data_IF_660913020762
#
_entry.id   IF_660913020762
#
_cell.length_a   1.000
_cell.length_b   1.000
_cell.length_c   1.000
_cell.angle_alpha   90.00
_cell.angle_beta   90.00
_cell.angle_gamma   90.00
#
_symmetry.space_group_name_H-M   'P 1'
#
loop_
_entity.id
_entity.type
_entity.pdbx_description
1 polymer ?
#
# COMPACT_ATOMS: atom_id res chain seq x y z
N UNK A 1 12.82 -10.72 27.23
CA UNK A 1 12.03 -9.94 26.89
C UNK A 1 10.49 -10.35 26.56
N UNK A 2 9.47 -9.85 26.64
CA UNK A 2 8.03 -10.80 25.93
C UNK A 2 7.83 -10.00 24.52
N UNK A 3 7.97 -10.99 23.51
CA UNK A 3 7.77 -10.55 22.09
C UNK A 3 6.59 -10.07 21.66
N UNK A 4 6.39 -8.61 20.76
CA UNK A 4 5.94 -8.10 20.53
C UNK A 4 4.13 -8.98 19.54
N UNK A 5 3.43 -8.89 20.23
CA UNK A 5 2.52 -9.44 18.80
C UNK A 5 1.55 -8.37 18.05
N UNK A 6 1.71 -9.13 17.16
CA UNK A 6 1.43 -8.36 15.75
C UNK A 6 0.27 -8.74 14.99
N UNK A 7 -0.78 -8.41 14.57
CA UNK A 7 -1.66 -8.73 14.26
C UNK A 7 -2.05 -8.43 12.49
N UNK A 8 -1.69 -8.89 11.27
CA UNK A 8 -1.84 -8.66 10.00
C UNK A 8 -2.84 -9.01 9.22
N UNK A 9 -3.58 -7.88 8.83
CA UNK A 9 -4.92 -8.02 8.22
C UNK A 9 -3.91 -7.95 6.81
N UNK A 10 -4.70 -8.76 5.28
CA UNK A 10 -4.31 -8.40 3.99
C UNK A 10 -2.62 -9.22 3.79
N UNK A 11 -2.38 -10.16 4.42
CA UNK A 11 -1.19 -11.09 4.59
C UNK A 11 -0.60 -11.69 3.30
N UNK A 12 -1.86 -12.56 2.62
CA UNK A 12 -1.94 -12.85 0.98
C UNK A 12 -2.06 -11.15 -0.01
N UNK A 13 -1.86 -10.56 0.31
CA UNK A 13 -2.15 -9.50 -0.93
C UNK A 13 -0.49 -9.26 -1.16
N UNK A 14 -0.17 -8.18 -2.62
CA UNK A 14 1.16 -7.80 -2.62
C UNK A 14 1.89 -7.32 -1.46
N UNK A 15 1.55 -6.39 -1.39
CA UNK A 15 2.31 -5.69 -0.21
C UNK A 15 2.53 -6.91 1.17
N UNK A 16 1.48 -7.59 1.76
CA UNK A 16 1.37 -8.36 2.81
C UNK A 16 2.11 -9.94 2.57
N UNK A 17 2.20 -10.25 1.55
CA UNK A 17 3.15 -10.81 0.84
C UNK A 17 4.56 -11.13 1.47
N UNK A 18 4.97 -9.66 0.76
CA UNK A 18 6.42 -9.49 0.78
C UNK A 18 6.69 -9.07 2.36
N UNK A 19 5.38 -8.70 3.24
CA UNK A 19 5.77 -8.18 4.82
C UNK A 19 5.77 -9.69 5.55
N UNK A 20 5.30 -10.59 5.15
CA UNK A 20 5.41 -11.61 5.66
C UNK A 20 6.66 -12.31 5.90
N UNK A 21 7.17 -12.33 4.65
CA UNK A 21 8.87 -12.67 4.20
C UNK A 21 10.03 -11.76 4.95
N UNK A 22 9.82 -10.38 5.13
CA UNK A 22 10.77 -9.87 6.06
C UNK A 22 10.12 -10.19 7.40
N UNK A 23 8.90 -10.13 7.87
CA UNK A 23 8.56 -10.41 9.55
C UNK A 23 9.41 -11.48 9.82
N UNK A 24 9.56 -12.68 9.20
CA UNK A 24 9.98 -14.05 9.56
C UNK A 24 11.21 -13.96 9.59
N UNK A 25 12.23 -13.08 9.63
CA UNK A 25 13.50 -12.85 10.09
C UNK A 25 13.33 -11.83 11.77
N UNK A 26 12.36 -11.73 11.93
CA UNK A 26 12.45 -11.06 13.46
C UNK A 26 11.15 -11.99 14.32
N UNK A 27 11.76 -11.39 15.38
CA UNK A 27 11.00 -11.95 16.82
C UNK A 27 9.96 -11.76 17.16
N UNK A 28 8.73 -11.65 16.30
CA UNK A 28 7.39 -11.79 16.55
C UNK A 28 6.75 -12.54 16.55
N UNK A 29 5.39 -12.08 17.76
CA UNK A 29 4.59 -13.35 17.41
C UNK A 29 3.39 -12.99 16.94
N UNK A 30 3.44 -13.97 15.28
CA UNK A 30 2.35 -13.28 14.33
C UNK A 30 0.66 -13.38 14.66
N UNK A 31 -0.45 -13.02 14.55
CA UNK A 31 -1.33 -13.68 14.16
C UNK A 31 -2.12 -12.95 12.75
N UNK A 32 -2.77 -14.16 12.08
CA UNK A 32 -2.87 -13.85 10.51
C UNK A 32 -4.63 -13.69 10.64
N UNK A 33 -4.83 -12.79 9.67
CA UNK A 33 -6.43 -12.78 9.77
C UNK A 33 -7.14 -13.49 8.51
N UNK A 34 -7.26 -14.70 8.78
CA UNK A 34 -8.01 -15.58 8.57
C UNK A 34 -9.67 -15.73 7.72
N UNK A 35 -9.91 -15.25 6.30
CA UNK A 35 -11.19 -15.19 5.86
C UNK A 35 -12.27 -16.62 6.42
N UNK A 36 -11.68 -17.60 6.56
CA UNK A 36 -12.74 -18.80 6.90
C UNK A 36 -12.94 -18.36 8.83
N UNK A 37 -12.28 -17.39 9.63
CA UNK A 37 -12.40 -17.36 11.26
C UNK A 37 -12.94 -16.51 11.20
N UNK A 38 -12.33 -15.08 10.43
CA UNK A 38 -12.92 -13.69 10.34
C UNK A 38 -13.50 -12.56 9.59
N UNK A 39 -13.96 -11.82 10.12
CA UNK A 39 -14.90 -11.06 9.12
C UNK A 39 -14.64 -9.96 9.55
N UNK A 40 -14.16 -9.06 8.50
CA UNK A 40 -13.73 -7.04 8.63
C UNK A 40 -14.98 -6.64 9.20
N UNK A 41 -16.05 -6.72 8.57
CA UNK A 41 -17.74 -6.48 8.85
C UNK A 41 -18.43 -6.72 10.33
N UNK A 42 -17.71 -7.89 10.93
CA UNK A 42 -18.34 -8.31 12.00
C UNK A 42 -17.23 -7.91 12.99
N UNK A 43 -17.29 -7.23 14.29
CA UNK A 43 -16.16 -6.58 15.13
C UNK A 43 -16.20 -7.65 16.11
N UNK A 44 -17.03 -8.08 16.64
CA UNK A 44 -17.22 -9.84 17.42
C UNK A 44 -16.37 -11.07 16.66
N UNK A 45 -16.03 -11.30 15.84
CA UNK A 45 -14.95 -12.82 14.63
C UNK A 45 -13.87 -11.89 14.69
N UNK A 46 -13.71 -10.83 15.24
CA UNK A 46 -12.41 -10.04 15.40
C UNK A 46 -11.40 -10.55 16.78
N UNK A 47 -12.43 -10.89 18.18
CA UNK A 47 -11.75 -10.50 19.26
C UNK A 47 -10.54 -11.52 18.87
N UNK A 48 -10.82 -12.81 19.05
CA UNK A 48 -9.69 -13.92 18.99
C UNK A 48 -8.49 -13.37 18.18
N UNK A 49 -8.72 -12.61 17.32
CA UNK A 49 -7.51 -12.35 16.23
C UNK A 49 -6.73 -11.18 17.42
N UNK A 50 -7.82 -10.43 17.50
CA UNK A 50 -6.77 -8.67 17.93
C UNK A 50 -6.63 -8.35 19.73
N UNK A 51 -7.56 -9.45 20.31
CA UNK A 51 -6.90 -9.62 21.74
C UNK A 51 -5.37 -9.66 22.22
N UNK A 52 -4.97 -8.95 22.70
CA UNK A 52 -4.07 -8.94 23.22
C UNK A 52 -2.63 -8.50 22.55
N UNK A 53 -3.25 -7.60 21.16
CA UNK A 53 -2.12 -7.34 20.60
C UNK A 53 -1.83 -6.30 20.63
N UNK A 54 -0.34 -5.84 20.82
CA UNK A 54 0.76 -4.79 20.79
C UNK A 54 0.08 -4.03 19.34
N UNK A 55 0.21 -4.80 18.46
CA UNK A 55 0.24 -3.94 16.91
C UNK A 55 -0.89 -4.66 16.27
N UNK A 56 -1.16 -3.67 15.32
CA UNK A 56 -2.17 -4.45 14.12
C UNK A 56 -1.72 -3.58 12.80
N UNK A 57 -1.25 -4.50 12.01
CA UNK A 57 -0.65 -3.89 10.79
C UNK A 57 -1.91 -4.34 9.36
N UNK A 58 -2.69 -3.26 9.12
CA UNK A 58 -4.10 -2.98 8.12
C UNK A 58 -3.47 -3.14 7.20
N UNK A 59 -3.61 -4.30 6.22
CA UNK A 59 -3.21 -3.89 4.68
C UNK A 59 -4.20 -4.49 3.99
N UNK A 60 -5.24 -5.34 4.34
CA UNK A 60 -6.19 -5.77 3.91
C UNK A 60 -7.28 -4.47 3.37
N UNK A 61 -7.54 -4.76 2.06
CA UNK A 61 -8.31 -3.43 0.96
C UNK A 61 -8.44 -4.13 -0.61
N UNK A 62 -9.44 -3.61 -1.14
CA UNK A 62 -9.42 -4.01 -2.49
C UNK A 62 -8.77 -2.95 -3.05
N UNK A 63 -8.10 -2.98 -4.57
CA UNK A 63 -7.82 -1.83 -5.38
C UNK A 63 -8.56 -1.41 -6.66
N UNK A 64 -9.50 -2.18 -7.70
CA UNK A 64 -10.02 -2.01 -8.68
C UNK A 64 -10.98 -3.56 -9.07
N UNK A 65 -12.18 -3.06 -7.81
CA UNK A 65 -13.35 -4.25 -7.96
C UNK A 65 -14.23 -3.70 -8.16
N UNK A 66 -15.54 -4.29 -7.63
CA UNK A 66 -17.11 -3.78 -7.40
C UNK A 66 -17.46 -2.35 -6.87
N UNK A 67 -17.89 -1.54 -7.41
CA UNK A 67 -17.64 -0.41 -6.45
C UNK A 67 -18.14 -0.42 -5.06
N UNK A 68 -19.65 -1.11 -4.17
CA UNK A 68 -19.64 -1.63 -3.28
C UNK A 68 -18.97 -2.63 -2.59
N UNK A 69 -18.38 -3.52 -2.99
CA UNK A 69 -17.14 -4.16 -2.86
C UNK A 69 -15.97 -3.08 -2.17
N UNK A 70 -15.24 -2.41 -2.85
CA UNK A 70 -14.48 -1.18 -2.26
C UNK A 70 -14.60 -0.67 -1.28
N UNK A 71 -16.50 -0.30 -0.94
CA UNK A 71 -16.71 0.61 0.28
C UNK A 71 -16.82 -0.38 1.18
N UNK A 72 -17.12 -1.57 1.25
CA UNK A 72 -17.76 -2.47 2.36
C UNK A 72 -16.48 -2.61 3.15
N UNK A 73 -15.30 -3.27 1.69
CA UNK A 73 -13.54 -4.07 2.43
C UNK A 73 -12.72 -2.69 2.92
N UNK A 74 -12.49 -2.09 2.35
CA UNK A 74 -12.07 -0.55 2.71
C UNK A 74 -12.30 0.30 3.77
N UNK A 75 -13.78 0.49 3.53
CA UNK A 75 -14.42 1.53 4.52
C UNK A 75 -14.92 1.34 6.03
N UNK A 76 -15.66 -0.13 5.42
CA UNK A 76 -16.63 -0.42 6.94
C UNK A 76 -15.74 -1.91 7.23
N UNK A 77 -14.97 -2.05 6.69
CA UNK A 77 -14.12 -3.32 7.06
C UNK A 77 -13.03 -2.74 7.77
N UNK A 78 -12.47 -0.98 7.64
CA UNK A 78 -11.91 -0.50 8.79
C UNK A 78 -12.79 -0.25 9.68
N UNK A 79 -13.50 0.50 9.67
CA UNK A 79 -14.53 0.86 10.90
C UNK A 79 -15.09 -0.54 11.88
N UNK A 80 -14.92 -1.50 11.31
CA UNK A 80 -15.14 -3.21 11.97
C UNK A 80 -13.81 -3.25 12.66
N UNK A 81 -12.45 -3.21 12.33
CA UNK A 81 -11.61 -3.77 12.74
C UNK A 81 -11.29 -1.91 13.88
N UNK A 82 -11.45 -1.09 13.85
CA UNK A 82 -11.31 -0.04 14.70
C UNK A 82 -12.32 0.12 15.43
N UNK A 83 -13.39 -0.74 15.59
CA UNK A 83 -14.46 -1.40 16.51
C UNK A 83 -13.99 -2.15 17.68
N UNK A 84 -13.93 -3.47 16.91
CA UNK A 84 -13.00 -4.06 17.49
C UNK A 84 -11.32 -3.93 18.24
N UNK A 85 -10.43 -3.25 17.93
CA UNK A 85 -9.51 -2.67 18.35
C UNK A 85 -9.71 -1.90 19.92
N UNK A 86 -10.82 -0.86 19.63
CA UNK A 86 -11.49 -0.32 20.91
C UNK A 86 -11.91 -0.65 22.00
N UNK A 87 -12.45 -1.94 21.71
CA UNK A 87 -13.05 -3.11 22.82
C UNK A 87 -12.30 -4.40 23.31
N UNK A 88 -11.41 -4.66 22.27
CA UNK A 88 -10.66 -5.64 22.74
C UNK A 88 -9.27 -5.60 22.65
N UNK A 89 -8.99 -4.54 21.98
CA UNK A 89 -7.24 -4.60 22.23
C UNK A 89 -7.13 -2.67 22.41
N UNK A 90 -7.71 -1.87 23.23
CA UNK A 90 -7.67 -0.61 23.46
C UNK A 90 -6.44 -0.37 23.20
N UNK A 91 -4.92 -0.50 23.83
CA UNK A 91 -3.78 -0.36 24.06
C UNK A 91 -2.90 -0.38 22.40
N UNK A 92 -3.20 -1.15 21.77
CA UNK A 92 -2.94 -1.44 20.54
C UNK A 92 -2.56 -0.55 19.73
N UNK A 93 -1.75 -0.57 18.94
CA UNK A 93 -1.27 0.18 17.54
C UNK A 93 -1.54 0.21 16.35
N UNK A 94 -2.45 1.24 15.54
CA UNK A 94 -2.80 0.37 14.06
C UNK A 94 -1.82 1.05 13.49
N UNK A 95 -1.45 0.24 12.55
CA UNK A 95 -0.27 0.55 11.44
C UNK A 95 -1.32 1.25 9.94
N UNK A 96 -1.58 1.31 9.29
CA UNK A 96 -2.65 1.63 8.36
C UNK A 96 -2.02 1.37 6.70
N UNK A 97 -2.52 1.14 5.61
CA UNK A 97 -1.97 1.35 4.41
C UNK A 97 -2.77 1.93 3.60
N UNK A 98 -2.50 3.45 3.10
CA UNK A 98 -3.00 4.35 2.32
C UNK A 98 -2.34 4.35 1.28
N UNK A 99 -2.73 5.27 0.42
CA UNK A 99 -2.86 5.55 -1.05
C UNK A 99 -2.59 7.35 -1.35
N UNK A 100 -1.06 7.29 -1.70
CA UNK A 100 -1.99 8.96 -2.59
C UNK A 100 -2.26 9.42 -3.52
N UNK A 101 -3.37 8.66 -3.73
CA UNK A 101 -4.41 8.47 -4.45
C UNK A 101 -5.32 9.53 -3.27
N UNK A 102 -5.35 9.59 -2.38
CA UNK A 102 -6.44 10.36 -1.67
C UNK A 102 -6.21 11.86 -1.38
N UNK A 103 -5.02 12.51 -2.34
CA UNK A 103 -4.72 13.89 -2.30
C UNK A 103 -5.54 14.39 -3.37
N UNK A 104 -5.58 13.81 -4.64
CA UNK A 104 -6.92 14.09 -5.01
C UNK A 104 -7.69 12.58 -6.01
N UNK A 105 -8.48 12.54 -4.74
CA UNK A 105 -9.28 11.15 -5.65
C UNK A 105 -9.75 11.50 -6.77
N UNK A 106 -9.94 10.64 -7.80
CA UNK A 106 -10.32 10.30 -8.96
C UNK A 106 -11.24 9.14 -9.09
N UNK A 107 -11.44 8.30 -8.70
CA UNK A 107 -12.16 7.15 -8.50
C UNK A 107 -12.64 6.77 -6.93
N UNK A 108 -13.16 5.54 -6.49
CA UNK A 108 -14.12 5.21 -5.58
C UNK A 108 -12.85 4.56 -4.57
N UNK A 109 -12.01 3.44 -4.97
CA UNK A 109 -10.89 3.46 -4.25
C UNK A 109 -10.24 4.09 -3.78
N UNK A 110 -9.91 5.60 -4.31
CA UNK A 110 -9.09 6.29 -3.37
C UNK A 110 -10.16 7.40 -2.55
N UNK A 111 -11.44 7.43 -2.48
CA UNK A 111 -12.53 7.62 -1.64
C UNK A 111 -12.49 6.71 -0.45
N UNK A 112 -12.98 5.46 -0.69
CA UNK A 112 -12.61 4.87 0.41
C UNK A 112 -11.93 4.31 1.26
N UNK A 113 -10.13 4.71 0.55
CA UNK A 113 -9.00 5.11 1.67
C UNK A 113 -8.96 6.28 2.40
N UNK A 114 -9.42 7.27 1.51
CA UNK A 114 -9.67 8.71 2.26
C UNK A 114 -10.69 8.72 3.08
N UNK A 115 -11.49 8.14 3.28
CA UNK A 115 -12.99 8.03 4.54
C UNK A 115 -12.14 7.04 5.67
N UNK A 116 -11.28 6.12 5.28
CA UNK A 116 -10.82 5.10 6.01
C UNK A 116 -9.85 5.88 7.02
N UNK A 117 -9.07 6.69 6.37
CA UNK A 117 -8.45 7.64 7.19
C UNK A 117 -9.17 8.52 8.25
N UNK A 118 -10.40 9.39 7.46
CA UNK A 118 -11.12 9.78 8.65
C UNK A 118 -11.41 9.10 9.61
N UNK A 119 -11.77 7.92 9.63
CA UNK A 119 -12.76 6.79 10.34
C UNK A 119 -11.72 6.55 11.49
N UNK A 120 -10.34 6.51 11.03
CA UNK A 120 -8.52 6.38 12.41
C UNK A 120 -8.81 7.40 12.73
N UNK A 121 -9.00 9.00 12.38
CA UNK A 121 -9.18 9.97 13.24
C UNK A 121 -10.18 10.05 13.84
N UNK A 122 -10.85 10.01 13.73
CA UNK A 122 -12.28 9.94 14.42
C UNK A 122 -12.04 9.14 15.99
N UNK A 123 -11.83 7.92 15.48
CA UNK A 123 -11.68 7.02 16.34
C UNK A 123 -10.46 7.16 17.38
N UNK A 124 -9.29 8.34 16.75
CA UNK A 124 -8.55 8.73 17.44
C UNK A 124 -8.44 9.48 18.71
N UNK A 125 -9.68 10.39 17.95
CA UNK A 125 -9.88 11.30 18.71
C UNK A 125 -10.85 11.03 20.18
N UNK A 126 -11.81 10.49 19.74
CA UNK A 126 -12.80 9.36 20.25
C UNK A 126 -12.25 8.85 21.67
N UNK A 127 -11.37 8.22 21.54
CA UNK A 127 -10.54 7.10 22.14
C UNK A 127 -9.37 6.80 22.55
N UNK A 128 -8.77 7.76 22.00
CA UNK A 128 -7.14 7.96 22.45
C UNK A 128 -6.53 7.08 21.94
N UNK A 129 -7.09 6.51 20.44
CA UNK A 129 -6.41 5.35 19.96
C UNK A 129 -4.74 5.70 19.34
N UNK A 130 -4.52 4.81 19.40
CA UNK A 130 -3.03 5.34 18.45
C UNK A 130 -2.67 4.71 16.73
N UNK A 131 -2.11 5.86 15.94
CA UNK A 131 -2.36 5.04 14.68
C UNK A 131 -1.05 5.50 13.58
N UNK A 132 -0.56 4.71 12.97
CA UNK A 132 0.31 5.34 11.77
C UNK A 132 -0.27 5.07 10.69
N UNK A 133 -0.28 6.23 9.60
CA UNK A 133 -1.47 6.10 8.65
C UNK A 133 0.20 6.06 7.38
N UNK A 134 0.26 5.13 6.58
CA UNK A 134 1.41 5.02 5.44
C UNK A 134 0.70 5.01 4.60
N UNK A 135 0.91 6.68 3.64
CA UNK A 135 0.61 6.36 2.30
C UNK A 135 1.22 6.06 1.49
N UNK A 136 1.26 5.32 0.84
CA UNK A 136 2.47 4.78 -0.65
C UNK A 136 1.76 5.31 -1.60
N UNK A 137 2.89 5.20 -2.30
CA UNK A 137 2.91 6.12 -3.54
C UNK A 137 2.69 4.60 -4.71
N UNK A 138 2.78 4.44 -6.18
CA UNK A 138 2.57 3.83 -7.00
C UNK A 138 3.97 2.66 -6.64
N UNK A 139 3.34 1.54 -5.59
CA UNK A 139 4.07 0.20 -5.76
C UNK A 139 4.29 -0.45 -6.50
N UNK A 140 5.57 -1.15 -7.27
CA UNK A 140 6.00 -2.18 -7.99
C UNK A 140 6.94 -3.11 -7.11
N UNK A 141 6.78 -4.59 -7.92
CA UNK A 141 8.17 -5.15 -7.28
C UNK A 141 7.77 -6.69 -8.09
N UNK A 142 8.26 -7.77 -7.43
CA UNK A 142 7.94 -9.32 -7.70
C UNK A 142 6.91 -9.51 -7.31
N UNK A 143 5.84 -10.29 -7.73
CA UNK A 143 3.96 -10.86 -7.67
C UNK A 143 3.50 -9.60 -7.90
N UNK A 144 3.68 -8.16 -8.50
CA UNK A 144 2.93 -7.60 -9.07
C UNK A 144 2.36 -8.15 -10.03
N UNK A 145 0.64 -8.04 -9.83
CA UNK A 145 -0.40 -8.60 -10.87
C UNK A 145 -0.72 -7.43 -12.39
N UNK A 146 -0.55 -8.03 -13.25
CA UNK A 146 -0.39 -7.67 -14.62
C UNK A 146 -2.20 -7.13 -15.04
N UNK A 147 -2.36 -5.98 -14.99
CA UNK A 147 -3.75 -5.19 -15.32
C UNK A 147 -4.87 -5.08 -13.82
N UNK A 148 -4.10 -5.67 -13.08
CA UNK A 148 -4.75 -5.26 -11.94
C UNK A 148 -3.94 -4.08 -10.68
N UNK A 149 -2.89 -4.74 -9.93
CA UNK A 149 -2.31 -3.78 -9.25
C UNK A 149 -1.18 -3.01 -9.46
N UNK A 150 -0.27 -2.84 -10.62
CA UNK A 150 0.64 -2.88 -11.15
C UNK A 150 0.85 -2.24 -12.76
N UNK A 151 1.06 -0.89 -13.26
CA UNK A 151 0.90 -0.47 -14.57
C UNK A 151 2.69 -1.22 -14.72
N UNK A 152 3.23 -1.11 -14.40
CA UNK A 152 4.70 -1.87 -14.37
C UNK A 152 4.84 -3.08 -14.83
N UNK A 153 4.21 -3.85 -14.29
CA UNK A 153 3.47 -5.54 -14.50
C UNK A 153 2.83 -5.48 -15.30
N UNK A 154 2.29 -4.58 -15.43
CA UNK A 154 1.63 -4.71 -17.08
C UNK A 154 2.23 -4.76 -18.37
N UNK A 155 3.13 -3.80 -18.60
CA UNK A 155 4.11 -3.20 -19.50
C UNK A 155 4.99 -4.30 -19.50
N UNK A 156 5.47 -5.15 -18.43
CA UNK A 156 6.44 -6.26 -18.12
C UNK A 156 6.24 -6.83 -19.55
N UNK A 157 5.00 -7.72 -18.30
CA UNK A 157 4.25 -8.47 -19.09
C UNK A 157 4.10 -8.50 -20.75
N UNK A 158 3.57 -7.28 -20.75
CA UNK A 158 3.12 -7.07 -22.78
C UNK A 158 4.12 -7.36 -23.66
N UNK A 159 5.64 -6.45 -23.14
CA UNK A 159 6.81 -6.30 -23.89
C UNK A 159 7.44 -7.42 -23.96
N UNK A 160 7.29 -8.64 -22.75
CA UNK A 160 7.55 -9.87 -22.68
C UNK A 160 7.31 -10.77 -23.84
N UNK A 161 6.08 -10.35 -24.05
CA UNK A 161 5.54 -11.58 -25.36
C UNK A 161 5.20 -10.64 -26.86
N UNK A 162 6.30 -9.87 -27.04
CA UNK A 162 6.08 -9.03 -28.22
C UNK A 162 4.40 -8.47 -28.20
N UNK A 163 4.16 -8.21 -26.98
CA UNK A 163 2.62 -7.61 -27.34
C UNK A 163 2.49 -5.85 -27.08
N UNK A 164 1.77 -5.23 -27.67
CA UNK A 164 1.72 -3.78 -28.11
C UNK A 164 1.00 -3.17 -27.11
N UNK A 165 1.33 -2.38 -26.05
CA UNK A 165 1.58 -1.81 -24.96
C UNK A 165 0.53 -0.22 -25.23
N UNK A 166 -0.54 -0.19 -24.67
CA UNK A 166 -1.67 0.72 -24.79
C UNK A 166 -1.89 1.94 -23.52
N UNK A 167 -1.40 2.53 -23.98
CA UNK A 167 -1.32 4.33 -22.90
C UNK A 167 -2.48 4.77 -22.76
N UNK A 168 -2.98 5.75 -21.88
CA UNK A 168 -3.84 6.75 -22.58
C UNK A 168 -3.05 8.22 -22.59
N UNK A 169 -3.53 8.53 -23.14
CA UNK A 169 -2.76 10.05 -23.55
C UNK A 169 -1.81 10.02 -24.39
N UNK A 170 -0.59 11.08 -24.55
CA UNK A 170 0.58 10.90 -24.81
C UNK A 170 1.63 10.11 -24.31
N UNK A 171 1.06 10.09 -22.98
CA UNK A 171 2.19 9.02 -22.16
C UNK A 171 3.32 9.82 -21.17
N UNK A 172 3.21 11.31 -21.06
CA UNK A 172 3.78 12.03 -20.28
C UNK A 172 3.58 12.46 -19.14
N UNK A 173 2.13 11.90 -18.61
CA UNK A 173 1.56 11.83 -17.13
C UNK A 173 2.74 11.37 -15.91
N UNK A 174 3.25 11.86 -15.48
CA UNK A 174 4.28 11.82 -14.19
C UNK A 174 3.50 10.64 -12.84
N UNK A 175 4.11 9.82 -12.53
CA UNK A 175 4.02 9.38 -11.21
C UNK A 175 5.13 9.07 -10.61
N UNK A 176 5.13 8.69 -9.05
CA UNK A 176 5.95 8.03 -8.21
C UNK A 176 5.77 6.63 -8.06
N UNK A 177 7.22 5.86 -8.39
CA UNK A 177 7.16 4.44 -8.36
C UNK A 177 7.89 4.22 -7.09
N UNK A 178 7.48 3.46 -6.00
CA UNK A 178 7.86 2.68 -4.98
C UNK A 178 7.94 1.18 -4.95
N UNK A 179 9.56 0.69 -4.78
CA UNK A 179 9.53 -0.45 -4.88
C UNK A 179 9.02 -1.09 -3.63
N UNK A 180 8.84 -2.63 -3.57
CA UNK A 180 8.10 -2.66 -2.76
C UNK A 180 8.47 -3.38 -1.29
N UNK A 181 9.73 -3.88 -1.26
CA UNK A 181 11.10 -3.31 -0.19
C UNK A 181 11.26 -2.44 0.59
N UNK A 182 11.15 -1.22 -0.43
CA UNK A 182 11.29 0.04 0.54
C UNK A 182 9.86 0.35 1.49
N UNK A 183 8.87 -0.05 0.37
CA UNK A 183 7.39 -0.15 1.51
C UNK A 183 6.93 -0.98 2.75
N UNK A 184 7.80 -2.06 2.86
CA UNK A 184 8.22 -2.72 4.09
C UNK A 184 9.12 -2.45 4.64
N UNK A 185 10.19 -1.99 4.62
CA UNK A 185 10.78 -1.35 5.25
C UNK A 185 9.87 -0.58 6.21
N UNK A 186 9.24 0.94 5.29
CA UNK A 186 8.70 1.63 5.99
C UNK A 186 7.49 1.67 6.89
N UNK A 187 7.18 -0.11 6.81
CA UNK A 187 6.30 -0.84 7.98
C UNK A 187 6.98 -1.23 8.77
N UNK A 188 8.08 -1.96 8.74
CA UNK A 188 9.04 -2.14 10.04
C UNK A 188 9.88 -1.03 10.71
N UNK A 189 9.92 -0.05 9.81
CA UNK A 189 10.32 0.91 11.07
C UNK A 189 9.21 1.80 11.52
N UNK A 190 8.38 1.11 11.61
CA UNK A 190 6.83 1.98 12.09
C UNK A 190 6.45 1.08 13.54
N UNK A 191 6.89 -0.12 13.57
CA UNK A 191 6.51 -1.03 14.67
C UNK A 191 7.26 -1.10 15.71
N UNK A 192 8.33 -0.09 15.67
CA UNK A 192 8.94 0.36 16.70
C UNK A 192 8.66 1.60 17.33
N UNK A 193 8.04 3.17 16.40
CA UNK A 193 7.75 4.36 16.53
C UNK A 193 6.24 4.11 17.16
N UNK A 194 6.28 4.87 17.91
CA UNK A 194 5.06 5.15 18.78
C UNK A 194 4.42 6.47 19.44
N UNK A 195 3.35 6.72 18.41
CA UNK A 195 2.81 8.26 17.61
C UNK A 195 2.23 8.48 19.12
N UNK A 196 2.02 9.58 19.64
CA UNK A 196 0.77 10.00 20.50
C UNK A 196 -0.60 10.07 20.49
N UNK A 197 -1.17 10.16 18.73
CA UNK A 197 -1.77 10.06 18.33
C UNK A 197 -2.06 9.24 16.89
N UNK A 198 -2.73 10.02 15.83
CA UNK A 198 -2.30 9.38 14.31
C UNK A 198 -1.51 10.36 14.31
N UNK A 199 -0.17 9.98 13.42
CA UNK A 199 0.52 10.18 13.17
C UNK A 199 0.79 9.80 11.31
N UNK A 200 1.02 10.86 10.31
CA UNK A 200 1.24 10.19 8.90
C UNK A 200 2.47 10.57 8.26
N UNK A 201 2.68 9.41 7.51
CA UNK A 201 3.74 9.21 6.55
C UNK A 201 3.60 9.11 5.31
N UNK A 202 4.25 10.41 4.10
CA UNK A 202 3.99 10.31 2.83
C UNK A 202 5.26 9.13 1.87
N UNK A 203 5.15 7.69 2.24
CA UNK A 203 6.21 6.62 1.73
C UNK A 203 6.10 6.99 -0.26
N UNK A 204 7.65 7.62 -0.33
CA UNK A 204 7.40 7.68 -1.58
C UNK A 204 8.97 8.06 -2.02
N UNK A 205 9.43 7.96 -3.24
CA UNK A 205 10.59 7.98 -4.11
C UNK A 205 11.00 9.62 -4.09
N UNK A 206 9.67 10.77 -4.00
CA UNK A 206 9.85 12.06 -4.18
C UNK A 206 10.40 12.35 -6.11
N UNK A 207 10.68 11.14 -6.91
CA UNK A 207 11.21 11.32 -7.98
C UNK A 207 9.94 10.81 -8.95
N UNK A 208 9.01 11.83 -9.84
CA UNK A 208 8.60 11.14 -10.87
C UNK A 208 8.62 11.28 -12.28
N UNK A 209 8.15 9.90 -12.38
CA UNK A 209 8.86 9.52 -14.05
C UNK A 209 7.67 9.13 -14.68
N UNK A 210 7.56 9.48 -16.02
CA UNK A 210 6.62 9.76 -17.11
C UNK A 210 6.10 8.10 -17.41
N UNK A 211 5.29 7.48 -18.14
CA UNK A 211 4.62 6.64 -18.39
C UNK A 211 5.58 5.77 -19.63
N UNK A 212 5.72 7.17 -20.15
CA UNK A 212 6.70 6.68 -21.28
C UNK A 212 8.16 6.59 -20.99
N UNK A 213 8.55 6.62 -20.06
CA UNK A 213 9.85 6.96 -19.91
C UNK A 213 9.84 5.55 -19.27
N UNK A 214 8.75 5.04 -18.50
CA UNK A 214 8.99 3.18 -17.73
C UNK A 214 9.21 2.70 -19.08
N UNK A 215 7.93 2.86 -19.79
CA UNK A 215 8.44 1.68 -21.23
C UNK A 215 9.99 1.69 -21.50
N UNK A 216 10.24 2.93 -22.03
CA UNK A 216 11.96 3.12 -22.68
C UNK A 216 12.95 2.32 -21.41
N UNK A 217 12.59 2.24 -20.16
CA UNK A 217 13.70 1.73 -19.51
C UNK A 217 13.41 -0.26 -19.11
N UNK A 218 12.10 -0.33 -19.69
CA UNK A 218 11.99 -1.47 -19.55
C UNK A 218 12.24 -2.52 -21.04
N UNK A 219 11.98 -1.78 -22.12
CA UNK A 219 12.45 -1.67 -23.00
C UNK A 219 14.20 -2.30 -23.17
N UNK A 220 14.67 -0.98 -22.58
CA UNK A 220 16.59 -1.06 -22.45
C UNK A 220 16.99 -2.34 -21.63
N UNK A 221 15.87 -2.70 -20.45
CA UNK A 221 16.18 -3.88 -19.57
C UNK A 221 16.03 -5.42 -20.20
N UNK A 222 14.98 -5.29 -21.30
CA UNK A 222 14.54 -6.77 -22.08
C UNK A 222 15.39 -6.58 -23.45
N UNK A 223 16.24 -5.43 -23.67
CA UNK A 223 16.80 -5.72 -25.46
C UNK A 223 15.86 -5.56 -26.27
N UNK A 224 14.18 -5.47 -25.89
CA UNK A 224 13.80 -5.69 -26.87
C UNK A 224 12.53 -4.16 -26.92
N UNK A 225 12.10 -4.15 -28.39
CA UNK A 225 11.40 -2.65 -28.64
C UNK A 225 9.54 -3.29 -28.61
N UNK A 226 8.49 -2.13 -28.27
CA UNK A 226 7.33 -2.41 -28.40
C UNK A 226 6.83 -1.45 -29.17
N UNK A 227 5.55 -1.60 -29.72
CA UNK A 227 4.79 -0.99 -30.54
C UNK A 227 3.75 0.10 -29.25
N UNK A 228 4.18 0.88 -29.12
CA UNK A 228 3.03 1.64 -28.11
C UNK A 228 1.60 2.21 -28.78
N UNK A 229 0.41 2.15 -28.40
CA UNK A 229 -0.65 2.68 -29.50
C UNK A 229 -1.15 3.60 -28.18
N UNK A 230 -1.49 4.61 -28.42
CA UNK A 230 -2.11 6.03 -27.40
C UNK A 230 -3.54 6.06 -27.75
N UNK A 231 -4.35 5.80 -26.85
CA UNK A 231 -5.60 6.25 -26.78
C UNK A 231 -6.22 7.23 -26.23
N UNK A 232 -7.16 8.08 -26.95
CA UNK A 232 -7.51 9.49 -26.96
C UNK A 232 -7.90 9.35 -25.42
N UNK A 233 -7.20 10.10 -24.48
CA UNK A 233 -7.76 10.47 -23.03
C UNK A 233 -7.39 11.67 -22.77
N UNK A 234 -8.82 12.64 -22.42
CA UNK A 234 -8.72 14.15 -21.96
C UNK A 234 -8.74 13.66 -20.63
N UNK A 235 -8.61 13.12 -19.91
CA UNK A 235 -8.46 12.92 -18.03
C UNK A 235 -6.77 13.83 -18.03
N UNK A 236 -7.16 14.90 -17.27
CA UNK A 236 -6.25 15.49 -16.39
C UNK A 236 -5.62 14.61 -15.53
N UNK A 237 -4.54 14.70 -15.31
CA UNK A 237 -3.74 13.66 -14.35
C UNK A 237 -3.11 14.89 -13.63
N UNK A 238 -3.39 14.90 -11.99
CA UNK A 238 -2.41 16.02 -11.67
C UNK A 238 -1.23 15.20 -11.37
N UNK A 239 0.21 16.53 -11.36
CA UNK A 239 1.22 15.61 -10.72
C UNK A 239 1.37 15.66 -9.20
N UNK A 240 1.21 14.75 -8.73
CA UNK A 240 1.39 14.44 -6.97
C UNK A 240 2.95 14.97 -6.85
N UNK A 241 3.36 15.90 -6.83
CA UNK A 241 5.08 15.89 -6.17
C UNK A 241 4.98 15.67 -5.14
N UNK A 242 5.26 14.53 -3.84
CA UNK A 242 5.45 14.39 -2.76
C UNK A 242 6.79 14.39 -2.28
N UNK A 243 7.36 14.30 -1.25
CA UNK A 243 8.21 14.22 -0.69
C UNK A 243 8.62 13.33 0.76
N UNK A 244 9.34 12.30 0.86
CA UNK A 244 9.53 11.31 2.42
C UNK A 244 9.97 11.90 3.25
N UNK A 245 10.27 13.29 3.14
CA UNK A 245 11.34 14.22 4.32
C UNK A 245 10.88 14.12 6.00
N UNK A 246 9.53 14.01 5.61
CA UNK A 246 8.83 13.64 7.52
C UNK A 246 9.22 12.57 7.93
N UNK A 247 8.88 11.28 7.04
CA UNK A 247 9.21 9.73 7.24
C UNK A 247 10.91 9.75 7.14
N UNK A 248 11.67 10.44 6.74
CA UNK A 248 13.49 10.26 7.01
C UNK A 248 13.16 10.93 8.65
N UNK A 249 12.71 11.89 8.76
CA UNK A 249 13.04 12.83 9.85
C UNK A 249 12.76 11.88 11.37
N UNK A 250 11.50 11.97 10.93
CA UNK A 250 10.56 11.00 12.11
C UNK A 250 11.27 9.37 12.39
N UNK A 251 11.51 8.59 11.18
CA UNK A 251 11.93 6.74 11.21
C UNK A 251 13.11 6.23 10.67
N UNK A 252 14.01 7.37 10.18
CA UNK A 252 14.72 7.00 9.35
C UNK A 252 14.72 6.57 8.37
N UNK A 253 13.33 7.10 7.29
CA UNK A 253 12.94 6.07 6.49
C UNK A 253 13.57 7.09 5.24
N UNK A 254 14.12 6.19 3.70
CA UNK A 254 14.13 6.50 2.94
C UNK A 254 14.14 5.71 2.02
N UNK A 255 14.10 5.62 0.33
CA UNK A 255 13.96 4.59 -0.29
C UNK A 255 15.32 4.39 -0.95
N UNK A 256 15.44 3.38 -0.96
CA UNK A 256 16.81 2.64 -1.17
C UNK A 256 16.98 2.16 -2.69
N UNK A 257 15.79 1.45 -3.17
CA UNK A 257 15.66 1.27 -4.60
C UNK A 257 15.66 1.69 -5.63
N UNK A 258 16.77 2.42 -6.84
CA UNK A 258 15.87 2.61 -7.70
C UNK A 258 14.94 2.06 -8.56
N UNK A 259 14.34 3.09 -9.56
CA UNK A 259 13.15 2.37 -10.59
C UNK A 259 13.57 1.60 -11.69
N UNK A 260 15.39 2.08 -11.34
CA UNK A 260 15.97 1.40 -12.80
C UNK A 260 16.57 -0.23 -12.06
N UNK A 261 17.26 -0.59 -11.00
CA UNK A 261 17.22 -1.41 -10.06
C UNK A 261 16.55 -2.38 -9.89
N UNK A 262 15.05 -1.72 -9.39
CA UNK A 262 13.60 -2.33 -8.75
C UNK A 262 13.05 -3.14 -10.76
N UNK A 263 13.26 -2.54 -11.92
CA UNK A 263 12.68 -3.38 -12.72
C UNK A 263 13.81 -4.35 -13.61
N UNK A 264 15.27 -3.89 -13.40
CA UNK A 264 16.07 -5.50 -13.26
C UNK A 264 15.50 -6.44 -12.86
N UNK A 265 15.08 -6.52 -11.20
CA UNK A 265 15.00 -7.72 -10.73
C UNK A 265 13.53 -8.25 -10.61
N UNK A 266 12.78 -7.35 -11.99
CA UNK A 266 11.55 -8.15 -11.74
C UNK A 266 11.21 -8.34 -13.47
N UNK A 267 12.30 -8.02 -13.93
CA UNK A 267 12.63 -8.49 -15.42
C UNK A 267 13.23 -9.80 -15.99
N UNK A 268 14.07 -9.77 -14.58
CA UNK A 268 14.76 -10.88 -15.02
C UNK A 268 14.16 -12.16 -14.71
#
# INVERSE_FOLDING_TARGET
MKKKKIVITGSSGFLGEHLMHALAEHDYELNIFDRDRHDLLRPKSLESLVANSDIVIHLAGLNRDADMDLLKINTLGTNGLLEALTYYAPTAKLIFSSTFQIYYPQNLYAYSKKFAEELIAYYSKKYNFRAVILRFSNLYGPGGKPFYNSVIATFAHLIKRDEKVHIKGDGEQKKDYLFVADAVDAIIKTINYDPRNVETFDICTGRLVSIIDVIRMIEKVLGKKVKVIHAKDKTVNPILKRNFHHAYEVLGWEPNISLEEGLKVILQ
#
